data_IF_885986627026
#
_entry.id   IF_885986627026
#
_cell.length_a   1.000
_cell.length_b   1.000
_cell.length_c   1.000
_cell.angle_alpha   90.00
_cell.angle_beta   90.00
_cell.angle_gamma   90.00
#
_symmetry.space_group_name_H-M   'P 1'
#
loop_
_entity.id
_entity.type
_entity.pdbx_description
1 polymer ?
#
# COMPACT_ATOMS: atom_id res chain seq x y z
N UNK A 1 50.72 -35.14 35.87
CA UNK A 1 50.63 -36.64 35.37
C UNK A 1 49.90 -37.48 36.33
N UNK A 2 48.74 -38.27 35.45
CA UNK A 2 47.79 -38.77 35.99
C UNK A 2 46.38 -38.16 34.98
N UNK A 3 45.59 -38.53 33.75
CA UNK A 3 45.58 -39.18 33.11
C UNK A 3 44.50 -40.58 34.44
N UNK A 4 43.30 -41.05 33.77
CA UNK A 4 42.25 -40.70 32.72
C UNK A 4 41.01 -41.67 33.24
N UNK A 5 40.11 -41.83 32.27
CA UNK A 5 39.00 -43.14 32.09
C UNK A 5 37.68 -42.36 33.36
N UNK A 6 36.19 -42.38 32.17
CA UNK A 6 35.80 -43.13 31.21
C UNK A 6 35.25 -44.12 31.60
N UNK A 7 33.85 -44.02 31.05
CA UNK A 7 32.51 -45.27 30.89
C UNK A 7 31.82 -45.34 32.50
N UNK A 8 30.50 -45.01 32.34
CA UNK A 8 29.57 -44.74 31.54
C UNK A 8 28.02 -45.25 31.97
N UNK A 9 27.32 -44.97 31.66
CA UNK A 9 26.04 -45.78 31.99
C UNK A 9 25.12 -44.57 31.41
N UNK A 10 24.04 -45.38 30.01
CA UNK A 10 22.58 -44.78 29.35
C UNK A 10 21.72 -45.14 30.73
N UNK A 11 21.09 -43.71 30.92
CA UNK A 11 19.75 -44.12 31.54
C UNK A 11 18.90 -43.45 30.64
N UNK A 12 18.09 -44.06 29.56
CA UNK A 12 16.83 -43.62 28.88
C UNK A 12 16.26 -42.66 29.90
N UNK A 13 15.68 -41.44 29.85
CA UNK A 13 14.92 -41.10 31.04
C UNK A 13 13.75 -40.17 29.98
N UNK A 14 13.06 -40.70 29.23
CA UNK A 14 11.55 -40.55 28.49
C UNK A 14 10.57 -39.99 29.79
N UNK A 15 11.06 -38.58 29.97
CA UNK A 15 9.77 -38.09 30.78
C UNK A 15 9.01 -36.94 29.47
N UNK A 16 7.91 -37.43 29.12
CA UNK A 16 6.44 -36.60 28.51
C UNK A 16 6.65 -34.96 29.56
N UNK A 17 6.97 -34.18 28.91
CA UNK A 17 6.32 -32.67 29.32
C UNK A 17 6.12 -32.20 27.94
N UNK A 18 4.59 -32.32 27.84
CA UNK A 18 3.47 -30.93 27.70
C UNK A 18 3.38 -30.21 28.08
N UNK A 19 3.68 -28.97 27.71
CA UNK A 19 3.57 -27.26 28.45
C UNK A 19 4.25 -26.36 27.63
N UNK A 20 3.04 -25.78 26.76
CA UNK A 20 3.41 -23.74 26.75
C UNK A 20 4.24 -23.42 26.08
N UNK A 21 4.80 -23.23 25.00
CA UNK A 21 3.60 -22.38 24.44
C UNK A 21 5.26 -21.12 24.71
N UNK A 22 6.32 -21.00 23.89
CA UNK A 22 6.03 -20.05 22.57
C UNK A 22 6.74 -18.39 23.16
N UNK A 23 8.65 -18.56 22.98
CA UNK A 23 9.04 -17.50 22.89
C UNK A 23 8.21 -16.23 22.13
N UNK A 24 7.51 -15.18 23.50
CA UNK A 24 7.17 -14.38 22.94
C UNK A 24 8.36 -13.09 22.04
N UNK A 25 8.63 -13.82 20.76
CA UNK A 25 8.98 -12.67 20.39
C UNK A 25 8.28 -11.58 19.87
N UNK A 26 8.47 -10.27 19.86
CA UNK A 26 7.72 -9.34 20.13
C UNK A 26 7.47 -8.93 18.17
N UNK A 27 6.14 -9.41 17.90
CA UNK A 27 5.72 -9.80 17.31
C UNK A 27 5.51 -7.96 16.41
N UNK A 28 7.10 -7.76 16.10
CA UNK A 28 7.27 -7.02 14.63
C UNK A 28 6.36 -7.46 13.88
N UNK A 29 5.60 -7.09 13.36
CA UNK A 29 5.33 -6.81 12.05
C UNK A 29 6.26 -6.58 11.42
N UNK A 30 6.23 -6.99 10.42
CA UNK A 30 7.53 -6.09 9.24
C UNK A 30 6.18 -5.26 9.19
N UNK A 31 6.48 -3.77 9.31
CA UNK A 31 6.01 -2.86 8.85
C UNK A 31 6.32 -3.10 7.59
N UNK A 32 5.43 -3.44 6.51
CA UNK A 32 5.40 -3.66 5.57
C UNK A 32 5.78 -2.50 4.69
N UNK A 33 6.93 -1.84 4.74
CA UNK A 33 7.57 -0.69 3.80
C UNK A 33 6.86 -1.21 2.53
N UNK A 34 5.94 -0.69 1.99
CA UNK A 34 5.16 -1.33 0.82
C UNK A 34 5.75 0.02 -0.12
N UNK A 35 7.16 -0.08 0.07
CA UNK A 35 8.13 0.64 -1.56
C UNK A 35 7.27 -0.03 -2.49
N UNK A 36 5.66 0.85 -2.31
CA UNK A 36 5.12 0.81 -3.40
C UNK A 36 5.36 0.71 -4.95
N UNK A 37 6.19 0.19 -5.79
CA UNK A 37 6.52 -0.01 -7.14
C UNK A 37 5.80 1.08 -7.68
N UNK A 38 6.09 1.78 -8.41
CA UNK A 38 5.34 2.69 -8.74
C UNK A 38 4.33 2.34 -10.20
N UNK A 39 3.69 2.18 -10.02
CA UNK A 39 2.56 1.48 -10.71
C UNK A 39 2.22 1.96 -12.30
N UNK A 40 2.03 1.29 -13.14
CA UNK A 40 1.96 1.91 -14.40
C UNK A 40 0.44 1.85 -14.37
N UNK A 41 -0.35 2.92 -15.28
CA UNK A 41 -1.79 3.17 -15.37
C UNK A 41 -2.66 1.87 -15.52
N UNK A 42 -2.25 0.85 -16.44
CA UNK A 42 -2.70 -0.29 -16.35
C UNK A 42 -2.72 -1.50 -15.41
N UNK A 43 -1.85 -1.29 -14.52
CA UNK A 43 -1.32 -2.32 -13.49
C UNK A 43 -2.47 -1.44 -12.20
N UNK A 44 -2.30 -0.26 -12.71
CA UNK A 44 -3.54 0.50 -11.53
C UNK A 44 -4.63 -0.16 -11.75
N UNK A 45 -5.29 -0.34 -13.02
CA UNK A 45 -6.78 -0.81 -13.14
C UNK A 45 -7.34 -2.08 -13.01
N UNK A 46 -5.72 -3.07 -13.33
CA UNK A 46 -5.66 -4.50 -13.13
C UNK A 46 -6.01 -5.14 -11.42
N UNK A 47 -5.23 -4.47 -10.95
CA UNK A 47 -5.03 -4.14 -9.21
C UNK A 47 -6.32 -3.40 -8.83
N UNK A 48 -6.99 -2.60 -9.03
CA UNK A 48 -8.30 -2.38 -8.75
C UNK A 48 -9.73 -3.49 -9.01
N UNK A 49 -9.46 -4.01 -10.31
CA UNK A 49 -10.65 -4.81 -10.75
C UNK A 49 -10.50 -6.31 -9.75
N UNK A 50 -9.24 -6.37 -9.13
CA UNK A 50 -8.65 -7.78 -8.32
C UNK A 50 -9.32 -7.24 -6.99
N UNK A 51 -9.93 -6.11 -6.55
CA UNK A 51 -10.14 -5.31 -4.93
C UNK A 51 -11.31 -5.80 -5.05
N UNK A 52 -11.53 -6.56 -3.90
CA UNK A 52 -12.65 -7.35 -3.51
C UNK A 52 -13.97 -6.77 -3.23
N UNK A 53 -14.02 -5.28 -3.13
CA UNK A 53 -14.94 -4.14 -2.32
C UNK A 53 -15.58 -3.37 -3.71
N UNK A 54 -16.85 -3.89 -4.17
CA UNK A 54 -17.47 -2.62 -5.07
C UNK A 54 -17.36 -1.03 -4.81
N UNK A 55 -16.91 -0.25 -5.72
CA UNK A 55 -16.73 0.68 -5.35
C UNK A 55 -18.36 1.81 -5.27
N UNK A 56 -18.44 2.27 -4.08
CA UNK A 56 -19.60 3.22 -3.51
C UNK A 56 -18.71 4.27 -2.46
N UNK A 57 -19.14 5.38 -2.90
CA UNK A 57 -18.95 6.68 -2.56
C UNK A 57 -19.08 6.74 -1.03
N UNK A 58 -20.28 6.43 -0.82
CA UNK A 58 -21.11 6.73 0.38
C UNK A 58 -20.95 5.19 1.54
N UNK A 59 -20.22 4.24 0.85
CA UNK A 59 -19.76 2.97 1.34
C UNK A 59 -19.39 2.69 2.99
N UNK A 60 -18.77 1.54 3.01
CA UNK A 60 -17.79 1.51 4.45
C UNK A 60 -16.48 1.72 3.80
N UNK A 61 -15.46 1.93 4.61
CA UNK A 61 -14.03 2.85 4.41
C UNK A 61 -13.65 1.91 3.30
N UNK A 62 -13.28 0.57 3.18
CA UNK A 62 -13.12 0.09 1.87
C UNK A 62 -14.11 0.16 0.59
N UNK A 63 -14.69 0.29 0.96
CA UNK A 63 -15.86 0.61 -0.51
C UNK A 63 -15.42 2.01 -0.97
N UNK A 64 -15.61 2.91 0.33
CA UNK A 64 -15.15 4.55 -0.30
C UNK A 64 -13.74 4.66 -1.03
N UNK A 65 -12.24 3.86 -0.52
CA UNK A 65 -11.08 3.41 -1.29
C UNK A 65 -11.16 2.63 -2.90
N UNK A 66 -12.21 1.48 -2.65
CA UNK A 66 -12.59 1.76 -4.23
C UNK A 66 -13.22 2.69 -4.86
N UNK A 67 -14.36 3.47 -4.37
CA UNK A 67 -14.60 4.15 -4.86
C UNK A 67 -13.47 5.68 -5.54
N UNK A 68 -12.87 5.74 -4.53
CA UNK A 68 -11.60 7.27 -4.61
C UNK A 68 -10.58 6.18 -5.70
N UNK A 69 -10.46 5.12 -5.30
CA UNK A 69 -9.28 4.30 -6.40
C UNK A 69 -9.60 4.67 -8.25
N UNK A 70 -11.36 4.06 -7.98
CA UNK A 70 -11.69 4.31 -9.41
C UNK A 70 -11.54 5.52 -10.41
N UNK A 71 -12.08 6.36 -9.06
CA UNK A 71 -11.76 7.84 -9.66
C UNK A 71 -10.76 8.53 -10.15
N UNK A 72 -9.56 8.12 -9.46
CA UNK A 72 -7.98 8.42 -9.96
C UNK A 72 -7.58 8.11 -11.19
N UNK A 73 -7.67 6.39 -11.35
CA UNK A 73 -7.85 5.90 -12.80
C UNK A 73 -8.40 6.46 -13.53
N UNK A 74 -9.54 6.77 -13.31
CA UNK A 74 -10.76 7.47 -14.44
C UNK A 74 -9.81 9.20 -14.35
N UNK A 75 -9.33 9.63 -13.70
CA UNK A 75 -8.52 11.13 -13.92
C UNK A 75 -7.38 10.35 -14.94
N UNK A 76 -6.69 9.87 -14.66
CA UNK A 76 -5.48 9.27 -14.89
C UNK A 76 -5.70 8.94 -16.61
N UNK A 77 -6.97 7.73 -16.84
CA UNK A 77 -7.05 8.40 -18.34
C UNK A 77 -7.06 9.60 -19.02
N UNK A 78 -8.37 10.48 -18.34
CA UNK A 78 -8.37 11.62 -19.07
C UNK A 78 -7.17 12.64 -19.15
N UNK A 79 -6.03 12.40 -18.17
CA UNK A 79 -5.00 13.51 -18.21
C UNK A 79 -4.05 12.49 -19.48
N UNK A 80 -4.07 10.96 -19.64
CA UNK A 80 -3.00 10.39 -20.72
C UNK A 80 -2.91 11.31 -21.58
N UNK A 81 -4.23 11.81 -22.83
CA UNK A 81 -3.72 12.08 -23.86
C UNK A 81 -3.41 14.03 -23.31
N UNK A 82 -4.21 14.60 -22.86
CA UNK A 82 -3.95 16.47 -22.46
C UNK A 82 -2.17 16.22 -22.30
N UNK A 83 -1.46 15.30 -21.60
CA UNK A 83 0.03 15.26 -20.99
C UNK A 83 0.37 14.88 -22.15
N UNK A 84 -0.23 14.30 -23.35
CA UNK A 84 0.79 13.59 -24.40
C UNK A 84 1.68 12.43 -24.05
N UNK A 85 0.99 11.58 -23.83
CA UNK A 85 1.03 10.12 -23.89
C UNK A 85 1.47 9.55 -22.49
N UNK A 86 1.39 8.63 -22.60
CA UNK A 86 2.03 7.74 -21.08
C UNK A 86 3.42 8.54 -20.86
N UNK A 87 4.47 8.16 -20.53
CA UNK A 87 5.38 8.68 -19.56
C UNK A 87 5.09 9.81 -19.16
N UNK A 88 4.86 11.01 -19.95
CA UNK A 88 4.59 11.95 -18.90
C UNK A 88 3.17 11.75 -17.60
N UNK A 89 2.50 11.06 -18.55
CA UNK A 89 1.51 10.51 -17.21
C UNK A 89 2.29 9.83 -15.90
N UNK A 90 3.03 8.60 -16.58
CA UNK A 90 3.25 7.93 -15.44
C UNK A 90 4.43 9.36 -14.56
N UNK A 91 5.46 9.87 -14.84
CA UNK A 91 6.10 11.29 -13.96
C UNK A 91 5.17 11.75 -13.39
N UNK A 92 3.80 12.28 -13.56
CA UNK A 92 2.76 12.40 -13.36
C UNK A 92 2.39 11.95 -11.70
N UNK A 93 1.74 10.75 -12.03
CA UNK A 93 1.69 9.70 -11.17
C UNK A 93 2.50 9.24 -10.14
N UNK A 94 3.58 9.61 -10.38
CA UNK A 94 5.01 9.62 -9.74
C UNK A 94 5.10 10.64 -8.41
N UNK A 95 4.83 11.43 -9.61
CA UNK A 95 5.02 13.39 -8.05
C UNK A 95 3.99 13.37 -7.57
N UNK A 96 2.84 12.89 -7.83
CA UNK A 96 1.50 12.99 -7.04
C UNK A 96 1.56 12.12 -6.10
N UNK A 97 1.79 10.94 -6.66
CA UNK A 97 1.81 9.89 -4.92
C UNK A 97 2.64 10.28 -4.22
N UNK A 98 3.99 10.46 -4.33
CA UNK A 98 5.23 11.56 -3.49
C UNK A 98 4.45 12.19 -2.66
N UNK A 99 3.78 13.05 -3.04
CA UNK A 99 3.08 14.12 -2.23
C UNK A 99 2.06 14.03 -1.49
N UNK A 100 1.22 12.81 -1.99
CA UNK A 100 0.42 12.36 -1.13
C UNK A 100 0.79 11.17 -0.32
N UNK A 101 1.24 10.77 0.08
CA UNK A 101 2.20 9.77 0.24
C UNK A 101 2.72 10.77 1.77
N UNK A 102 3.11 11.38 1.95
CA UNK A 102 4.13 12.42 3.04
C UNK A 102 3.05 13.35 3.24
N UNK A 103 1.88 13.86 2.39
CA UNK A 103 0.14 14.08 3.64
C UNK A 103 -0.01 13.39 4.29
N UNK A 104 -0.02 11.83 4.13
CA UNK A 104 -0.84 11.27 4.64
C UNK A 104 -0.14 10.65 5.95
N UNK A 105 1.30 10.62 5.93
CA UNK A 105 2.10 9.98 6.57
C UNK A 105 2.01 11.24 8.28
N UNK A 106 1.13 12.44 8.02
CA UNK A 106 0.87 13.17 9.15
C UNK A 106 -0.18 12.57 9.91
N UNK A 107 -1.03 11.54 9.31
CA UNK A 107 -2.17 11.18 9.93
C UNK A 107 -1.61 9.67 11.01
N UNK A 108 -1.83 8.97 12.10
CA UNK A 108 -1.33 8.19 13.22
C UNK A 108 -1.93 6.87 12.26
N UNK A 109 -2.08 6.47 10.74
CA UNK A 109 -2.24 5.55 10.51
C UNK A 109 -3.75 4.68 10.87
N UNK A 110 -4.13 3.40 10.04
CA UNK A 110 -5.07 2.97 10.60
C UNK A 110 -5.99 2.99 8.42
N UNK A 111 -7.55 2.33 8.99
CA UNK A 111 -8.09 2.07 7.72
C UNK A 111 -8.34 3.09 6.94
N UNK A 112 -8.51 4.45 7.29
CA UNK A 112 -8.52 5.69 6.93
C UNK A 112 -7.55 5.98 5.95
N UNK A 113 -6.02 5.03 6.36
CA UNK A 113 -4.69 6.09 5.12
C UNK A 113 -4.87 6.35 3.96
N UNK A 114 -5.66 4.79 3.55
CA UNK A 114 -5.61 4.78 1.90
C UNK A 114 -6.71 5.71 1.46
N UNK A 115 -8.07 6.38 2.28
CA UNK A 115 -8.63 7.00 2.18
C UNK A 115 -8.53 9.03 1.80
N UNK A 116 -7.48 8.81 2.92
CA UNK A 116 -6.92 10.18 2.95
C UNK A 116 -5.92 10.64 1.67
N UNK A 117 -4.95 9.59 1.60
CA UNK A 117 -3.94 9.43 0.42
C UNK A 117 -4.34 9.60 -1.10
N UNK A 118 -5.60 8.97 -1.41
CA UNK A 118 -6.34 8.70 -3.12
C UNK A 118 -7.29 10.03 -2.95
N UNK A 119 -7.87 10.64 -1.85
CA UNK A 119 -8.33 12.30 -1.58
C UNK A 119 -7.50 13.07 -2.09
N UNK A 120 -6.37 13.23 -1.65
CA UNK A 120 -5.32 14.01 -1.83
C UNK A 120 -5.16 13.87 -3.59
N UNK A 121 -4.82 12.48 -3.98
CA UNK A 121 -4.53 12.23 -5.59
C UNK A 121 -5.64 12.61 -5.83
N UNK A 122 -6.53 12.52 -5.95
CA UNK A 122 -7.92 12.66 -6.61
C UNK A 122 -7.94 14.95 -6.96
N UNK A 123 -7.93 15.50 -5.62
CA UNK A 123 -7.70 16.63 -6.01
C UNK A 123 -6.39 17.07 -6.57
N UNK A 124 -5.55 16.90 -6.84
CA UNK A 124 -4.26 17.25 -7.51
C UNK A 124 -4.52 16.85 -8.85
N UNK A 125 -4.97 15.80 -9.03
CA UNK A 125 -5.82 15.30 -10.62
C UNK A 125 -6.93 16.48 -11.18
N UNK A 126 -7.66 16.83 -10.36
CA UNK A 126 -9.07 17.85 -10.67
C UNK A 126 -8.27 18.86 -11.06
N UNK A 127 -7.63 19.54 -9.96
CA UNK A 127 -6.82 20.77 -10.36
C UNK A 127 -5.47 20.77 -11.89
N UNK A 128 -5.14 19.80 -11.61
CA UNK A 128 -4.55 19.67 -13.11
C UNK A 128 -5.33 19.76 -14.27
N UNK A 129 -6.47 18.82 -14.02
CA UNK A 129 -7.69 18.86 -15.27
C UNK A 129 -8.24 20.28 -15.67
N UNK A 130 -8.83 21.06 -14.95
CA UNK A 130 -8.66 21.97 -14.71
C UNK A 130 -8.18 22.70 -15.42
N UNK A 131 -6.82 22.84 -15.41
CA UNK A 131 -5.55 23.60 -15.91
C UNK A 131 -5.74 23.44 -16.92
N UNK A 132 -5.57 22.07 -17.75
CA UNK A 132 -5.22 21.36 -18.82
C UNK A 132 -6.82 21.56 -19.88
N UNK A 133 -7.83 21.98 -19.00
CA UNK A 133 -8.74 22.47 -20.07
C UNK A 133 -9.75 23.34 -19.40
N UNK A 134 -9.34 23.86 -18.63
CA UNK A 134 -10.00 25.75 -18.49
C UNK A 134 -9.21 26.39 -19.95
N UNK A 135 -9.96 26.92 -21.04
CA UNK A 135 -9.23 27.74 -22.39
C UNK A 135 -8.50 28.89 -21.28
N UNK A 136 -7.56 29.00 -21.55
CA UNK A 136 -6.76 30.72 -21.56
C UNK A 136 -7.15 31.77 -21.98
N UNK A 137 -8.24 32.15 -21.46
CA UNK A 137 -9.05 33.54 -21.67
C UNK A 137 -9.56 33.26 -23.36
N UNK A 138 -10.88 34.52 -23.08
CA UNK A 138 -11.51 34.74 -24.15
C UNK A 138 -11.00 36.22 -23.87
#
# INVERSE_FOLDING_TARGET
MAWANRTGSLIAAFALFSGLAGWAQPLTTPQQKETLQQETLQQSIQRRQAFPFRPDCNGNTQEMAACLWQERDQADQRLLPLLGGSLPLERWRSVRHSVCERSAQRSQGGSILPILWLTCENELNASLLQQLTTPLGR
#
